data_IF_701955001844
#
_entry.id   IF_701955001844
#
_cell.length_a   1.000
_cell.length_b   1.000
_cell.length_c   1.000
_cell.angle_alpha   90.00
_cell.angle_beta   90.00
_cell.angle_gamma   90.00
#
_symmetry.space_group_name_H-M   'P 1'
#
loop_
_entity.id
_entity.type
_entity.pdbx_description
1 polymer ?
#
# COMPACT_ATOMS: atom_id res chain seq x y z
N UNK A 1 3.89 6.35 36.62
CA UNK A 1 3.07 7.39 35.99
C UNK A 1 3.51 7.71 34.52
N UNK A 2 2.61 7.53 33.57
CA UNK A 2 0.84 7.82 33.71
C UNK A 2 0.71 8.26 32.29
N UNK A 3 0.93 7.81 31.17
CA UNK A 3 0.63 8.25 30.02
C UNK A 3 0.02 7.03 29.04
N UNK A 4 -0.98 6.21 29.57
CA UNK A 4 -2.49 6.06 29.31
C UNK A 4 -2.38 7.48 27.97
N UNK A 5 -1.69 6.51 27.29
CA UNK A 5 -2.52 6.96 25.74
C UNK A 5 -3.89 6.37 25.36
N UNK A 6 -4.48 6.94 26.41
CA UNK A 6 -6.34 6.94 26.19
C UNK A 6 -6.61 6.67 24.77
N UNK A 7 -6.37 5.24 24.15
CA UNK A 7 -7.53 5.26 23.01
C UNK A 7 -9.09 6.41 23.43
N UNK A 8 -9.01 7.58 23.25
CA UNK A 8 -9.80 8.47 23.54
C UNK A 8 -11.29 7.64 22.76
N UNK A 9 -12.20 6.89 23.82
CA UNK A 9 -13.26 5.95 22.79
C UNK A 9 -13.93 7.01 22.14
N UNK A 10 -13.61 6.86 21.22
CA UNK A 10 -14.44 8.00 20.51
C UNK A 10 -16.09 8.42 20.65
N UNK A 11 -16.56 9.17 20.71
CA UNK A 11 -18.38 9.16 20.93
C UNK A 11 -18.93 8.78 19.94
N UNK A 12 -19.57 7.59 20.06
CA UNK A 12 -20.49 6.78 19.27
C UNK A 12 -21.43 7.82 18.00
N UNK A 13 -21.20 7.35 16.95
CA UNK A 13 -21.44 6.95 15.38
C UNK A 13 -21.91 7.93 14.98
N UNK A 14 -21.65 7.52 13.68
CA UNK A 14 -22.71 7.60 12.51
C UNK A 14 -22.10 7.35 10.88
N UNK A 15 -21.51 6.49 10.33
CA UNK A 15 -20.91 6.16 9.26
C UNK A 15 -20.44 4.61 9.55
N UNK A 16 -21.17 4.33 9.01
CA UNK A 16 -21.41 2.05 9.10
C UNK A 16 -19.41 2.17 8.20
N UNK A 17 -19.37 0.55 8.37
CA UNK A 17 -18.16 0.28 7.70
C UNK A 17 -18.72 0.04 5.69
N UNK A 18 -18.49 0.49 4.74
CA UNK A 18 -18.48 0.69 3.87
C UNK A 18 -19.12 -1.01 3.19
N UNK A 19 -20.70 -1.10 2.83
CA UNK A 19 -21.22 -2.47 2.19
C UNK A 19 -20.43 -2.70 1.07
N UNK A 20 -20.03 -4.31 0.97
CA UNK A 20 -19.23 -5.11 -0.49
C UNK A 20 -20.60 -4.03 -1.59
N UNK A 21 -21.37 -3.66 -1.72
CA UNK A 21 -22.00 -3.10 -2.58
C UNK A 21 -21.36 -1.81 -2.78
N UNK A 22 -21.18 -1.16 -2.07
CA UNK A 22 -20.65 0.01 -2.19
C UNK A 22 -18.68 -0.24 -2.38
N UNK A 23 -18.65 -1.13 -1.89
CA UNK A 23 -16.82 -1.01 -2.28
C UNK A 23 -16.58 -1.37 -3.96
N UNK A 24 -17.85 -2.46 -4.32
CA UNK A 24 -17.79 -2.93 -5.60
C UNK A 24 -17.78 -1.35 -6.54
N UNK A 25 -18.84 -0.35 -6.05
CA UNK A 25 -19.31 0.86 -7.14
C UNK A 25 -17.83 1.69 -7.20
N UNK A 26 -17.22 1.94 -6.14
CA UNK A 26 -16.27 2.26 -5.28
C UNK A 26 -14.83 2.05 -6.07
N UNK A 27 -14.87 0.39 -6.51
CA UNK A 27 -14.10 -0.06 -7.15
C UNK A 27 -13.46 0.29 -8.37
N UNK A 28 -15.10 0.08 -8.83
CA UNK A 28 -16.06 0.65 -10.28
C UNK A 28 -15.17 1.57 -10.64
N UNK A 29 -15.61 2.61 -10.21
CA UNK A 29 -15.39 4.26 -10.39
C UNK A 29 -13.80 4.42 -10.24
N UNK A 30 -13.32 4.01 -9.05
CA UNK A 30 -11.30 4.17 -9.11
C UNK A 30 -11.14 3.83 -10.25
N UNK A 31 -11.60 2.39 -10.84
CA UNK A 31 -10.54 1.71 -12.15
C UNK A 31 -11.06 2.40 -13.30
N UNK A 32 -12.28 3.12 -13.59
CA UNK A 32 -12.25 4.45 -14.18
C UNK A 32 -11.16 5.56 -14.44
N UNK A 33 -11.22 5.95 -12.95
CA UNK A 33 -10.65 7.54 -12.81
C UNK A 33 -9.17 6.93 -12.92
N UNK A 34 -8.65 5.69 -12.71
CA UNK A 34 -7.11 5.15 -12.93
C UNK A 34 -6.95 5.14 -14.42
N UNK A 35 -7.84 4.24 -15.28
CA UNK A 35 -7.94 4.20 -16.08
C UNK A 35 -7.47 5.45 -17.33
N UNK A 36 -8.74 6.52 -16.66
CA UNK A 36 -8.75 8.00 -17.24
C UNK A 36 -6.93 8.79 -17.10
N UNK A 37 -6.74 8.96 -16.17
CA UNK A 37 -5.94 9.64 -15.50
C UNK A 37 -4.14 8.68 -16.26
N UNK A 38 -4.48 7.69 -16.79
CA UNK A 38 -3.13 6.67 -17.34
C UNK A 38 -3.23 6.90 -18.81
N UNK A 39 -4.70 7.13 -19.05
CA UNK A 39 -4.33 7.72 -20.63
C UNK A 39 -3.15 8.89 -21.09
N UNK A 40 -3.32 9.97 -20.01
CA UNK A 40 -2.43 11.33 -19.74
C UNK A 40 -1.02 10.65 -19.16
N UNK A 41 -0.89 9.79 -17.97
CA UNK A 41 0.39 9.52 -17.33
C UNK A 41 0.25 8.06 -17.30
N UNK A 42 0.81 7.81 -18.45
CA UNK A 42 1.12 5.48 -18.13
C UNK A 42 1.74 5.43 -17.29
N UNK A 43 1.70 4.54 -16.76
CA UNK A 43 2.53 3.81 -15.40
C UNK A 43 3.83 3.69 -15.56
N UNK A 44 4.59 4.53 -14.62
CA UNK A 44 6.28 4.40 -14.71
C UNK A 44 6.24 5.54 -14.99
N UNK A 45 5.49 6.51 -15.15
CA UNK A 45 5.73 8.23 -16.04
C UNK A 45 5.80 8.73 -14.64
N UNK A 46 6.39 10.19 -14.60
CA UNK A 46 5.86 11.14 -14.00
C UNK A 46 7.11 11.62 -13.33
N UNK A 47 7.50 12.96 -13.12
CA UNK A 47 8.50 13.83 -12.60
C UNK A 47 9.02 12.89 -10.99
N UNK A 48 10.67 13.18 -10.76
CA UNK A 48 11.20 12.62 -9.83
C UNK A 48 10.87 10.80 -9.44
N UNK A 49 10.11 10.52 -10.34
CA UNK A 49 9.89 9.14 -9.67
C UNK A 49 8.53 8.41 -9.18
N UNK A 50 8.06 9.63 -9.14
CA UNK A 50 6.50 9.90 -8.97
C UNK A 50 5.32 9.24 -9.75
N UNK A 51 5.09 8.43 -9.72
CA UNK A 51 3.62 7.40 -10.43
C UNK A 51 2.39 8.01 -11.02
N UNK A 52 2.03 9.21 -11.23
CA UNK A 52 1.08 9.93 -11.66
C UNK A 52 -0.23 8.78 -11.56
N UNK A 53 -0.14 8.22 -12.66
CA UNK A 53 -1.18 6.98 -12.85
C UNK A 53 -1.86 5.75 -11.97
N UNK A 54 -1.06 6.03 -10.29
CA UNK A 54 -1.58 5.50 -9.23
C UNK A 54 -1.88 6.59 -8.32
N UNK A 55 -2.16 7.91 -8.48
CA UNK A 55 -2.67 8.87 -7.71
C UNK A 55 -4.02 9.30 -7.08
N UNK A 56 -4.78 8.42 -8.47
CA UNK A 56 -6.79 8.17 -7.79
C UNK A 56 -6.58 7.29 -6.76
N UNK A 57 -5.65 6.06 -6.65
CA UNK A 57 -5.45 4.75 -5.80
C UNK A 57 -5.27 5.59 -4.95
N UNK A 58 -4.29 5.92 -4.60
CA UNK A 58 -3.65 7.01 -3.31
C UNK A 58 -3.85 7.94 -2.74
N UNK A 59 -4.80 8.55 -3.49
CA UNK A 59 -5.99 9.82 -2.44
C UNK A 59 -7.09 8.78 -1.94
N UNK A 60 -7.25 7.98 -2.82
CA UNK A 60 -8.71 7.61 -2.45
C UNK A 60 -8.42 6.59 -1.23
N UNK A 61 -7.28 5.52 -1.20
CA UNK A 61 -6.71 5.25 0.09
C UNK A 61 -6.19 5.61 1.31
N UNK A 62 -5.50 7.22 0.94
CA UNK A 62 -5.62 7.95 2.11
C UNK A 62 -6.26 8.60 2.73
N UNK A 63 -7.67 9.03 1.81
CA UNK A 63 -8.88 9.64 2.86
C UNK A 63 -9.66 8.75 3.17
N UNK A 64 -9.48 6.83 2.84
CA UNK A 64 -10.43 5.92 3.66
C UNK A 64 -9.63 5.96 4.72
N UNK A 65 -8.37 6.18 4.99
CA UNK A 65 -7.25 5.75 6.27
C UNK A 65 -7.49 6.85 6.37
N UNK A 66 -8.24 8.38 6.68
CA UNK A 66 -8.60 9.04 7.39
C UNK A 66 -9.86 8.50 7.73
N UNK A 67 -10.82 8.39 7.13
CA UNK A 67 -12.14 7.88 7.85
C UNK A 67 -12.45 6.66 8.47
N UNK A 68 -11.77 5.70 7.94
CA UNK A 68 -11.31 4.47 8.95
C UNK A 68 -11.13 5.24 10.93
N UNK A 69 -9.70 5.58 10.40
CA UNK A 69 -9.40 6.59 11.82
C UNK A 69 -10.67 7.60 12.54
N UNK A 70 -11.18 8.67 11.97
CA UNK A 70 -12.24 9.08 12.69
C UNK A 70 -13.81 8.46 12.91
N UNK A 71 -14.06 7.31 12.39
CA UNK A 71 -15.13 6.74 12.63
C UNK A 71 -15.05 5.29 13.54
N UNK A 72 -13.56 5.06 13.65
CA UNK A 72 -13.06 3.61 14.44
C UNK A 72 -13.43 2.38 13.58
N UNK A 73 -13.45 2.59 12.00
CA UNK A 73 -14.09 1.20 11.64
C UNK A 73 -12.89 0.13 11.91
N UNK A 74 -11.81 0.11 12.25
CA UNK A 74 -10.69 -0.78 12.12
C UNK A 74 -10.84 -1.35 13.51
N UNK A 75 -11.64 -0.57 14.64
CA UNK A 75 -12.15 -1.80 16.04
C UNK A 75 -13.34 -2.62 16.12
N UNK A 76 -14.32 -2.41 15.00
CA UNK A 76 -15.43 -3.13 14.33
C UNK A 76 -15.30 -3.14 13.11
N UNK A 77 -14.14 -4.15 12.85
CA UNK A 77 -14.17 -4.73 11.30
C UNK A 77 -15.04 -6.06 11.40
N UNK A 78 -16.41 -6.07 10.74
CA UNK A 78 -17.51 -7.02 10.33
C UNK A 78 -16.70 -8.10 9.73
N UNK A 79 -16.67 -9.19 10.11
CA UNK A 79 -15.59 -10.74 9.44
C UNK A 79 -16.42 -11.19 7.92
N UNK A 80 -17.55 -10.99 7.82
CA UNK A 80 -18.43 -11.00 6.84
C UNK A 80 -18.12 -10.53 5.54
N UNK A 81 -18.42 -9.13 5.13
CA UNK A 81 -17.03 -8.36 4.62
C UNK A 81 -16.35 -8.76 3.96
N UNK A 82 -15.29 -8.79 5.05
CA UNK A 82 -13.84 -9.44 5.12
C UNK A 82 -13.39 -10.63 4.12
N UNK A 83 -14.32 -11.74 4.79
CA UNK A 83 -13.97 -13.14 3.70
C UNK A 83 -14.99 -12.85 2.73
N UNK A 84 -15.66 -12.35 1.93
CA UNK A 84 -16.32 -12.12 0.68
C UNK A 84 -15.36 -11.13 0.01
N UNK A 85 -14.95 -10.26 0.10
CA UNK A 85 -13.68 -9.45 0.01
C UNK A 85 -12.34 -10.00 -0.27
N UNK A 86 -11.78 -11.04 0.38
CA UNK A 86 -10.67 -11.85 0.20
C UNK A 86 -11.02 -12.93 -1.00
N UNK A 87 -12.44 -13.10 -0.90
CA UNK A 87 -12.66 -14.33 -2.27
C UNK A 87 -12.33 -13.52 -3.37
N UNK A 88 -13.18 -12.27 -3.04
CA UNK A 88 -13.06 -10.95 -4.47
C UNK A 88 -11.84 -10.99 -5.32
N UNK A 89 -10.76 -10.88 -3.98
CA UNK A 89 -9.22 -10.49 -4.67
C UNK A 89 -8.63 -11.69 -5.07
N UNK A 90 -9.10 -12.99 -4.41
CA UNK A 90 -8.38 -14.41 -5.17
C UNK A 90 -8.87 -14.52 -6.42
N UNK A 91 -10.16 -14.18 -6.24
CA UNK A 91 -10.94 -14.55 -7.94
C UNK A 91 -10.30 -13.49 -8.87
N UNK A 92 -10.18 -12.42 -8.83
CA UNK A 92 -9.44 -11.26 -9.22
C UNK A 92 -7.88 -11.24 -10.14
N UNK A 93 -7.41 -11.75 -9.19
CA UNK A 93 -5.78 -11.61 -9.30
C UNK A 93 -5.57 -12.61 -10.59
N UNK A 94 -5.73 -13.68 -10.84
CA UNK A 94 -5.59 -14.37 -12.37
C UNK A 94 -6.26 -14.03 -13.37
N UNK A 95 -7.73 -12.89 -13.22
CA UNK A 95 -8.23 -12.03 -14.43
C UNK A 95 -7.13 -11.65 -15.39
N UNK A 96 -6.03 -11.08 -14.43
CA UNK A 96 -5.15 -10.13 -14.97
C UNK A 96 -4.53 -11.09 -16.03
N UNK A 97 -3.79 -11.61 -15.54
CA UNK A 97 -2.69 -12.66 -16.44
C UNK A 97 -3.77 -13.47 -17.45
N UNK A 98 -4.79 -14.02 -17.28
CA UNK A 98 -5.24 -14.40 -18.26
C UNK A 98 -6.04 -12.88 -19.31
N UNK A 99 -6.57 -11.72 -18.76
CA UNK A 99 -7.11 -11.67 -19.73
C UNK A 99 -5.94 -10.72 -20.71
N UNK A 100 -4.66 -10.46 -20.09
CA UNK A 100 -3.18 -10.17 -20.95
C UNK A 100 -2.80 -11.31 -21.82
N UNK A 101 -2.98 -12.44 -21.89
CA UNK A 101 -2.53 -13.80 -22.46
C UNK A 101 -3.69 -13.63 -23.38
N UNK A 102 -4.99 -13.20 -23.28
CA UNK A 102 -6.51 -13.35 -24.21
C UNK A 102 -6.28 -12.07 -25.27
N UNK A 103 -5.41 -11.31 -24.85
CA UNK A 103 -5.68 -9.57 -25.61
C UNK A 103 -3.63 -9.82 -26.88
N UNK A 104 -3.03 -10.94 -26.04
CA UNK A 104 -2.13 -11.05 -27.26
C UNK A 104 -0.75 -10.85 -26.62
N UNK A 105 -0.68 -10.88 -25.02
CA UNK A 105 0.28 -10.70 -24.17
C UNK A 105 1.28 -11.86 -24.93
N UNK A 106 1.24 -12.93 -25.06
CA UNK A 106 2.09 -14.37 -25.42
C UNK A 106 2.69 -13.71 -26.87
N UNK A 107 2.12 -13.26 -27.79
CA UNK A 107 2.27 -12.47 -28.94
C UNK A 107 3.02 -11.45 -29.14
N UNK A 108 4.13 -10.89 -27.89
CA UNK A 108 4.24 -9.88 -27.39
C UNK A 108 3.61 -8.37 -27.46
N UNK A 109 2.49 -7.92 -27.06
CA UNK A 109 1.51 -7.02 -27.16
C UNK A 109 1.50 -6.70 -25.42
N UNK A 110 2.28 -5.90 -25.13
CA UNK A 110 2.23 -5.49 -23.81
C UNK A 110 2.31 -4.04 -23.33
N UNK A 111 0.67 -3.76 -24.08
CA UNK A 111 0.40 -2.13 -24.22
C UNK A 111 -0.70 -1.66 -22.57
N UNK A 112 -0.35 -2.72 -21.15
CA UNK A 112 -1.03 -2.46 -20.40
C UNK A 112 -0.60 -1.10 -19.59
N UNK A 113 0.67 -0.62 -20.05
CA UNK A 113 0.98 0.40 -19.00
C UNK A 113 -0.07 1.94 -19.26
N UNK A 114 -0.80 1.87 -20.48
CA UNK A 114 -1.57 3.22 -21.07
C UNK A 114 -2.12 3.28 -21.87
N UNK A 115 -2.62 4.10 -22.50
CA UNK A 115 -3.48 4.44 -23.72
C UNK A 115 -4.98 3.89 -23.84
N UNK A 116 -5.43 3.84 -25.04
CA UNK A 116 -6.69 3.26 -25.39
C UNK A 116 -6.91 2.05 -25.73
N UNK A 117 -6.07 0.79 -24.70
CA UNK A 117 -6.16 -0.64 -25.28
C UNK A 117 -7.09 -1.25 -23.87
N UNK A 118 -7.34 -2.47 -24.51
CA UNK A 118 -8.16 -2.82 -24.06
C UNK A 118 -7.09 -3.69 -22.39
N UNK A 119 -6.25 -4.10 -22.79
CA UNK A 119 -5.17 -4.29 -21.70
C UNK A 119 -5.08 -3.36 -20.72
N UNK A 120 -4.50 -2.38 -20.66
CA UNK A 120 -5.03 -0.87 -19.95
C UNK A 120 -5.93 -0.54 -19.24
N UNK A 121 -6.93 -1.24 -19.67
CA UNK A 121 -8.62 -1.18 -19.12
C UNK A 121 -8.43 -2.16 -18.11
N UNK A 122 -7.95 -3.14 -18.47
CA UNK A 122 -8.28 -4.60 -17.68
C UNK A 122 -7.62 -4.53 -16.16
N UNK A 123 -6.30 -3.84 -16.91
CA UNK A 123 -5.26 -3.55 -15.83
C UNK A 123 -5.89 -2.31 -14.66
N UNK A 124 -6.19 -1.50 -15.05
CA UNK A 124 -6.57 -0.31 -14.35
C UNK A 124 -8.05 -0.62 -13.49
N UNK A 125 -9.17 -1.38 -14.46
CA UNK A 125 -10.35 -2.50 -13.22
C UNK A 125 -9.93 -3.11 -12.65
N UNK A 126 -9.01 -4.39 -12.64
CA UNK A 126 -8.57 -4.93 -12.00
C UNK A 126 -7.96 -4.59 -10.61
N UNK A 127 -6.64 -3.55 -10.56
CA UNK A 127 -6.40 -2.79 -9.41
C UNK A 127 -7.15 -2.74 -8.31
N UNK A 128 -8.15 -2.25 -7.95
CA UNK A 128 -8.93 -1.54 -6.85
C UNK A 128 -9.70 -2.81 -6.41
N UNK A 129 -10.07 -3.88 -7.06
CA UNK A 129 -10.43 -4.89 -6.41
C UNK A 129 -9.58 -5.85 -6.05
N UNK A 130 -8.28 -5.79 -6.14
CA UNK A 130 -7.54 -6.86 -5.50
C UNK A 130 -6.71 -5.84 -4.41
N UNK A 131 -6.53 -4.80 -4.73
CA UNK A 131 -6.22 -3.90 -3.55
C UNK A 131 -7.57 -3.71 -2.35
N UNK A 132 -8.78 -3.23 -2.79
CA UNK A 132 -9.52 -3.53 -1.86
C UNK A 132 -9.41 -4.44 -0.69
N UNK A 133 -9.29 -6.02 -1.68
CA UNK A 133 -9.74 -6.84 -0.70
C UNK A 133 -8.25 -7.62 -0.04
N UNK A 134 -7.39 -7.13 -0.68
CA UNK A 134 -6.26 -7.47 0.22
C UNK A 134 -5.56 -6.74 1.39
N UNK A 135 -5.61 -5.14 1.43
CA UNK A 135 -5.99 -4.03 2.62
C UNK A 135 -6.90 -4.48 3.38
N UNK A 136 -8.58 -4.67 2.82
CA UNK A 136 -9.49 -5.02 4.16
C UNK A 136 -8.98 -6.16 4.67
N UNK A 137 -8.66 -7.29 4.22
CA UNK A 137 -8.28 -8.43 4.63
C UNK A 137 -6.79 -8.45 5.59
N UNK A 138 -5.87 -8.35 5.41
CA UNK A 138 -4.87 -7.72 6.07
C UNK A 138 -4.78 -6.95 7.20
N UNK A 139 -5.58 -5.51 7.41
CA UNK A 139 -6.01 -4.97 8.09
C UNK A 139 -6.90 -5.38 9.37
N UNK A 140 -7.98 -6.15 8.87
CA UNK A 140 -9.04 -7.20 9.62
C UNK A 140 -8.05 -7.96 10.67
N UNK A 141 -7.18 -9.36 9.85
CA UNK A 141 -6.27 -10.18 10.52
C UNK A 141 -5.38 -9.60 10.89
N UNK A 142 -4.61 -8.62 10.79
CA UNK A 142 -3.85 -7.90 11.70
C UNK A 142 -4.42 -7.31 13.23
N UNK A 143 -5.34 -6.23 13.02
CA UNK A 143 -6.08 -6.48 13.95
C UNK A 143 -6.90 -7.14 14.90
N UNK A 144 -7.18 -8.68 14.27
CA UNK A 144 -7.54 -9.60 15.52
C UNK A 144 -6.74 -10.42 16.03
N UNK A 145 -5.41 -11.00 15.08
CA UNK A 145 -4.22 -11.55 15.46
C UNK A 145 -3.12 -10.82 16.01
N UNK A 146 -2.84 -9.42 15.86
CA UNK A 146 -1.65 -9.08 15.99
C UNK A 146 -1.50 -7.27 16.77
N UNK A 147 -2.58 -7.21 16.95
CA UNK A 147 -3.09 -5.86 18.00
C UNK A 147 -2.79 -6.20 19.03
N UNK A 148 -1.65 -6.31 19.50
CA UNK A 148 -0.87 -6.50 20.80
C UNK A 148 0.15 -5.17 21.04
N UNK A 149 -0.11 -4.40 21.90
CA UNK A 149 0.94 -3.36 22.17
C UNK A 149 2.22 -3.38 22.88
N UNK A 150 2.94 -4.24 22.33
CA UNK A 150 4.34 -4.66 22.71
C UNK A 150 5.03 -3.16 22.29
N UNK A 151 6.08 -3.22 23.50
CA UNK A 151 7.07 -1.80 23.76
C UNK A 151 7.52 -1.80 21.90
N UNK A 152 7.88 -2.49 21.58
CA UNK A 152 9.31 -2.54 20.85
C UNK A 152 8.45 -2.18 19.25
N UNK A 153 6.84 -2.97 19.35
CA UNK A 153 6.33 -3.10 18.07
C UNK A 153 6.04 -1.35 17.82
N UNK A 154 5.43 -0.53 18.56
CA UNK A 154 4.91 0.31 19.18
C UNK A 154 6.62 1.45 18.33
N UNK A 155 7.45 1.10 18.97
CA UNK A 155 8.54 2.04 18.69
C UNK A 155 8.76 1.89 17.33
N UNK A 156 8.72 0.49 16.54
CA UNK A 156 9.06 0.63 14.89
C UNK A 156 8.05 0.99 14.11
N UNK A 157 6.92 1.51 14.81
CA UNK A 157 5.50 1.76 14.10
C UNK A 157 5.64 2.71 13.47
N UNK A 158 6.04 3.75 14.85
CA UNK A 158 6.73 5.32 14.81
C UNK A 158 6.94 5.22 13.90
N UNK A 159 8.21 4.60 13.55
CA UNK A 159 9.25 4.96 12.60
C UNK A 159 9.13 4.51 11.14
N UNK A 160 8.31 3.97 11.28
CA UNK A 160 7.56 3.64 10.20
C UNK A 160 7.46 4.29 9.17
N UNK A 161 6.74 5.43 8.76
CA UNK A 161 6.74 6.51 8.19
C UNK A 161 8.10 6.99 7.92
N UNK A 162 8.78 7.36 8.65
CA UNK A 162 9.97 7.83 8.64
C UNK A 162 11.21 7.23 7.41
N UNK A 163 11.11 5.81 7.67
CA UNK A 163 11.54 4.93 7.23
C UNK A 163 11.06 4.54 5.63
N UNK A 164 10.11 5.00 5.32
CA UNK A 164 9.48 5.31 3.55
C UNK A 164 9.81 6.44 3.42
N UNK A 165 10.12 7.45 3.93
CA UNK A 165 10.64 8.87 3.38
C UNK A 165 12.43 8.79 2.73
N UNK A 166 13.25 8.08 4.27
CA UNK A 166 14.81 7.90 3.80
C UNK A 166 15.22 6.47 3.23
N UNK A 167 14.16 5.62 3.16
CA UNK A 167 14.97 4.24 2.60
C UNK A 167 14.89 3.86 1.26
N UNK A 168 14.43 5.03 0.10
CA UNK A 168 15.48 5.30 -1.23
C UNK A 168 17.07 5.45 -1.26
N UNK A 169 17.15 6.91 -0.36
CA UNK A 169 18.48 6.93 -0.43
C UNK A 169 19.62 6.04 0.59
N UNK A 170 18.97 5.27 1.81
CA UNK A 170 19.72 4.42 2.14
C UNK A 170 20.11 2.96 1.19
N UNK A 171 18.79 2.44 0.93
CA UNK A 171 19.30 1.51 -0.12
C UNK A 171 19.79 1.47 -1.57
N UNK A 172 19.61 2.72 -1.96
CA UNK A 172 20.75 2.94 -3.32
C UNK A 172 21.59 3.20 -2.82
N UNK A 173 22.37 3.89 -1.96
CA UNK A 173 24.05 3.86 -0.96
C UNK A 173 24.40 2.76 -1.00
N UNK A 174 23.73 1.95 -0.21
CA UNK A 174 24.04 0.57 -0.02
C UNK A 174 24.32 -0.27 -1.34
N UNK A 175 23.44 -0.30 -2.15
CA UNK A 175 23.51 -0.71 -3.82
C UNK A 175 24.75 -0.49 -4.48
N UNK A 176 24.83 0.98 -4.22
CA UNK A 176 26.22 1.66 -5.42
C UNK A 176 27.31 1.09 -4.66
N UNK A 177 27.30 1.21 -2.72
CA UNK A 177 28.67 0.09 -2.05
C UNK A 177 28.79 -1.48 -3.02
N UNK A 178 28.11 -1.95 -2.65
CA UNK A 178 28.24 -3.11 -2.82
C UNK A 178 28.20 -3.86 -4.31
N UNK A 179 27.95 -2.63 -5.35
CA UNK A 179 28.01 -2.94 -6.73
C UNK A 179 29.41 -2.72 -6.91
N UNK A 180 30.35 -2.06 -6.16
CA UNK A 180 32.30 -2.73 -6.17
C UNK A 180 32.91 -3.44 -5.62
N UNK A 181 31.71 -4.52 -5.20
CA UNK A 181 32.29 -5.57 -5.12
C UNK A 181 31.91 -6.84 -6.07
N UNK A 182 33.08 -7.99 -6.59
CA UNK A 182 32.75 -8.82 -7.24
C UNK A 182 32.12 -10.44 -6.48
N UNK A 183 30.70 -9.94 -5.96
CA UNK A 183 30.16 -11.15 -4.84
C UNK A 183 29.09 -11.39 -5.57
N UNK A 184 28.56 -12.79 -5.68
CA UNK A 184 27.21 -12.89 -6.58
C UNK A 184 26.07 -12.38 -6.21
N UNK A 185 25.20 -12.04 -7.15
CA UNK A 185 23.92 -10.81 -7.12
C UNK A 185 22.83 -10.99 -6.07
N UNK A 186 23.03 -12.73 -5.69
CA UNK A 186 21.73 -13.05 -4.63
C UNK A 186 22.42 -13.10 -2.84
N UNK A 187 23.63 -12.81 -3.17
CA UNK A 187 24.49 -12.51 -1.52
C UNK A 187 24.39 -10.94 -1.48
N UNK A 188 24.85 -10.17 -2.80
CA UNK A 188 24.04 -9.12 -2.62
C UNK A 188 22.96 -8.34 -2.45
N UNK A 189 22.12 -8.89 -2.96
CA UNK A 189 20.87 -8.47 -2.63
C UNK A 189 20.20 -8.98 -1.04
N UNK A 190 20.51 -10.28 -0.57
CA UNK A 190 20.69 -10.64 1.33
C UNK A 190 20.99 -9.57 2.18
N UNK A 191 22.27 -9.11 1.55
CA UNK A 191 23.29 -7.79 2.13
C UNK A 191 22.36 -6.61 2.50
N UNK A 192 22.24 -6.27 1.22
CA UNK A 192 21.34 -4.79 0.61
C UNK A 192 19.80 -4.90 1.68
N UNK A 193 19.25 -6.17 1.40
CA UNK A 193 17.94 -6.33 2.26
C UNK A 193 18.20 -6.11 4.01
N UNK A 194 18.86 -7.07 4.51
CA UNK A 194 19.13 -7.22 5.50
C UNK A 194 20.01 -5.65 6.30
N UNK A 195 20.62 -5.52 5.86
CA UNK A 195 21.71 -4.03 6.57
C UNK A 195 20.59 -2.85 6.06
N UNK A 196 20.16 -2.84 4.69
CA UNK A 196 18.67 -2.13 4.58
C UNK A 196 17.83 -1.55 5.34
N UNK A 197 17.45 -3.07 5.82
CA UNK A 197 16.78 -2.98 6.99
C UNK A 197 16.91 -2.13 8.39
N UNK A 198 17.87 -2.65 8.40
CA UNK A 198 18.82 -2.43 10.10
C UNK A 198 19.15 -0.73 9.95
N UNK A 199 19.54 -0.72 9.09
CA UNK A 199 20.19 0.57 8.92
C UNK A 199 18.75 1.46 8.55
N UNK A 200 17.51 1.43 7.93
CA UNK A 200 16.43 2.44 7.79
C UNK A 200 15.86 2.62 8.98
N UNK A 201 15.48 1.36 9.86
CA UNK A 201 14.97 1.60 11.22
C UNK A 201 16.01 2.64 12.38
N UNK A 202 17.31 2.12 12.19
CA UNK A 202 18.41 2.95 13.16
C UNK A 202 17.74 4.03 13.12
N UNK A 203 18.05 4.87 11.47
CA UNK A 203 18.42 6.25 11.27
C UNK A 203 16.86 6.77 11.44
N UNK A 204 15.80 5.98 11.39
CA UNK A 204 14.40 6.91 11.20
C UNK A 204 14.13 6.85 13.12
N UNK A 205 15.15 5.73 13.71
CA UNK A 205 14.38 6.10 15.25
C UNK A 205 15.17 7.44 15.89
N UNK A 206 16.75 7.48 14.73
CA UNK A 206 17.35 8.76 15.67
C UNK A 206 16.51 10.34 14.95
N UNK A 207 15.86 10.06 14.08
CA UNK A 207 15.16 11.50 13.41
C UNK A 207 14.31 11.77 14.00
N UNK A 208 13.39 10.43 14.56
CA UNK A 208 11.75 10.71 15.10
C UNK A 208 12.38 11.28 17.16
N UNK A 209 13.88 11.22 17.06
CA UNK A 209 14.07 12.03 18.49
C UNK A 209 14.78 13.41 18.76
N UNK A 210 14.40 13.93 17.35
CA UNK A 210 14.24 15.08 16.82
C UNK A 210 13.24 16.13 17.53
N UNK A 211 13.36 17.32 18.45
CA UNK A 211 12.10 17.66 18.63
C UNK A 211 11.18 18.60 17.78
N UNK A 212 11.68 18.68 16.50
CA UNK A 212 10.42 18.95 15.24
C UNK A 212 10.21 18.17 14.52
N UNK A 213 11.24 16.89 14.20
CA UNK A 213 10.89 15.66 13.65
C UNK A 213 9.45 15.03 14.21
N UNK A 214 9.66 14.91 15.22
CA UNK A 214 8.29 14.42 16.10
C UNK A 214 7.09 14.84 15.99
N UNK A 215 6.78 15.85 15.13
CA UNK A 215 5.76 17.37 15.21
C UNK A 215 5.15 16.26 14.02
N UNK A 216 5.61 15.96 12.92
CA UNK A 216 5.66 15.54 11.70
C UNK A 216 5.36 14.62 11.03
N UNK A 217 6.29 13.57 11.43
CA UNK A 217 7.03 11.84 11.44
C UNK A 217 5.92 11.42 12.41
#
# INVERSE_FOLDING_TARGET
>A
MGRALVLKKFSKRKFPFPTTKILIVMSILLGFTAFFVRLFYPVGTGPLGLQFGYFPSYIFLFVSGFMAFHHGWLEYISVMPVKKWLLIAILTIPMLPIGLILTGALEGNMAFEGGLTLQAFIYAMWEPFVAFGLNITLLSWFNDKLNRPYRFEIHMSQAAYTVYIIHPAIIVGLSLYFHLFSIHPFIKFLMVRSLGTVCCFITALIIIRLPYAKRVL
#
